data_IF_010243914724
#
_entry.id   IF_010243914724
#
_cell.length_a   1.000
_cell.length_b   1.000
_cell.length_c   1.000
_cell.angle_alpha   90.00
_cell.angle_beta   90.00
_cell.angle_gamma   90.00
#
_symmetry.space_group_name_H-M   'P 1'
#
loop_
_entity.id
_entity.type
_entity.pdbx_description
1 polymer ?
#
# COMPACT_ATOMS: atom_id res chain seq x y z
N UNK A 1 -12.30 -14.60 -64.93
CA UNK A 1 -12.93 -13.91 -63.79
C UNK A 1 -12.68 -14.74 -62.61
N UNK A 2 -11.67 -15.25 -62.01
CA UNK A 2 -12.03 -16.63 -61.08
C UNK A 2 -12.15 -15.46 -59.83
N UNK A 3 -13.69 -16.29 -58.82
CA UNK A 3 -14.34 -15.56 -57.47
C UNK A 3 -13.58 -16.89 -57.10
N UNK A 4 -12.00 -16.29 -55.56
CA UNK A 4 -11.61 -16.99 -55.14
C UNK A 4 -13.34 -17.09 -53.70
N UNK A 5 -13.60 -18.56 -53.85
CA UNK A 5 -14.35 -19.31 -52.72
C UNK A 5 -13.76 -19.84 -51.66
N UNK A 6 -13.17 -18.71 -50.60
CA UNK A 6 -12.60 -19.74 -49.49
C UNK A 6 -13.94 -21.05 -49.12
N UNK A 7 -13.11 -22.25 -48.92
CA UNK A 7 -13.41 -23.18 -48.27
C UNK A 7 -13.60 -22.72 -47.06
N UNK A 8 -15.35 -23.42 -46.82
CA UNK A 8 -16.09 -22.98 -45.23
C UNK A 8 -15.33 -23.33 -44.54
N UNK A 9 -14.14 -24.35 -44.53
CA UNK A 9 -13.91 -24.87 -43.37
C UNK A 9 -12.73 -24.09 -42.88
N UNK A 10 -12.04 -23.23 -43.93
CA UNK A 10 -10.98 -22.39 -43.18
C UNK A 10 -11.65 -21.17 -43.41
N UNK A 11 -12.85 -20.85 -43.56
CA UNK A 11 -13.32 -19.48 -42.79
C UNK A 11 -13.69 -19.80 -41.78
N UNK A 12 -14.34 -20.87 -41.30
CA UNK A 12 -14.93 -21.25 -39.86
C UNK A 12 -13.44 -21.38 -38.76
N UNK A 13 -12.49 -21.91 -39.26
CA UNK A 13 -10.98 -21.48 -38.48
C UNK A 13 -10.45 -20.08 -38.61
N UNK A 14 -10.73 -20.12 -39.52
CA UNK A 14 -10.12 -17.79 -39.57
C UNK A 14 -11.11 -17.30 -38.22
N UNK A 15 -12.56 -17.53 -38.12
CA UNK A 15 -13.48 -17.15 -37.63
C UNK A 15 -12.85 -17.42 -35.64
N UNK A 16 -13.09 -18.63 -35.78
CA UNK A 16 -12.45 -19.40 -34.24
C UNK A 16 -10.90 -18.54 -33.93
N UNK A 17 -10.10 -18.93 -34.92
CA UNK A 17 -8.82 -17.92 -34.59
C UNK A 17 -9.22 -16.52 -34.54
N UNK A 18 -10.15 -15.64 -35.05
CA UNK A 18 -10.37 -14.30 -34.68
C UNK A 18 -11.26 -13.72 -33.15
N UNK A 19 -12.11 -15.35 -32.73
CA UNK A 19 -12.43 -15.16 -32.08
C UNK A 19 -12.19 -14.97 -30.52
N UNK A 20 -10.46 -16.60 -30.83
CA UNK A 20 -9.55 -16.50 -29.52
C UNK A 20 -9.30 -15.70 -29.22
N UNK A 21 -8.95 -14.45 -30.02
CA UNK A 21 -7.98 -13.55 -29.80
C UNK A 21 -8.74 -12.06 -29.16
N UNK A 22 -10.06 -12.20 -29.36
CA UNK A 22 -10.77 -11.33 -28.56
C UNK A 22 -10.93 -11.29 -26.98
N UNK A 23 -10.40 -12.59 -26.49
CA UNK A 23 -11.01 -12.17 -24.70
C UNK A 23 -9.69 -11.92 -24.10
N UNK A 24 -8.14 -11.51 -25.07
CA UNK A 24 -7.37 -10.48 -23.82
C UNK A 24 -7.22 -9.17 -24.01
N UNK A 25 -8.81 -8.71 -23.99
CA UNK A 25 -9.08 -7.04 -23.56
C UNK A 25 -9.95 -7.26 -22.50
N UNK A 26 -9.33 -8.23 -21.61
CA UNK A 26 -9.70 -7.85 -20.31
C UNK A 26 -9.16 -6.50 -19.39
N UNK A 27 -9.90 -5.14 -19.74
CA UNK A 27 -9.80 -4.30 -18.92
C UNK A 27 -9.75 -4.29 -17.95
N UNK A 28 -8.96 -3.94 -16.92
CA UNK A 28 -8.80 -4.02 -15.37
C UNK A 28 -10.14 -3.06 -15.24
N UNK A 29 -10.72 -3.27 -14.81
CA UNK A 29 -11.99 -2.06 -14.37
C UNK A 29 -11.39 -1.10 -13.19
N UNK A 30 -10.85 -0.01 -13.59
CA UNK A 30 -10.52 1.11 -12.80
C UNK A 30 -11.66 1.67 -11.69
N UNK A 31 -12.05 1.98 -10.58
CA UNK A 31 -12.96 2.23 -9.68
C UNK A 31 -12.25 3.66 -8.81
N UNK A 32 -13.17 4.55 -8.28
CA UNK A 32 -12.55 5.41 -7.68
C UNK A 32 -13.04 5.08 -6.06
N UNK A 33 -12.08 4.51 -5.07
CA UNK A 33 -11.90 4.18 -4.08
C UNK A 33 -11.76 5.27 -2.96
N UNK A 34 -12.63 5.33 -1.68
CA UNK A 34 -13.02 6.20 -1.08
C UNK A 34 -12.58 5.77 0.42
N UNK A 35 -12.35 6.44 1.28
CA UNK A 35 -12.61 5.95 2.62
C UNK A 35 -11.59 6.97 3.82
N UNK A 36 -11.62 6.34 4.56
CA UNK A 36 -11.07 6.84 5.94
C UNK A 36 -10.28 6.31 6.67
N UNK A 37 -8.89 6.94 7.15
CA UNK A 37 -7.64 5.84 7.36
C UNK A 37 -7.62 6.39 9.23
N UNK A 38 -7.97 5.64 9.62
CA UNK A 38 -7.99 5.96 11.43
C UNK A 38 -7.28 4.99 12.38
N UNK A 39 -6.80 5.38 13.30
CA UNK A 39 -6.26 4.61 14.33
C UNK A 39 -6.72 3.48 14.92
N UNK A 40 -6.20 2.76 16.10
CA UNK A 40 -7.00 1.98 17.17
C UNK A 40 -7.36 2.71 17.91
N UNK A 41 -7.58 4.00 18.36
CA UNK A 41 -8.37 5.04 19.34
C UNK A 41 -9.48 5.73 18.61
N UNK A 42 -9.31 5.49 17.12
CA UNK A 42 -10.99 5.72 16.64
C UNK A 42 -10.58 7.70 15.91
N UNK A 43 -9.62 7.53 15.94
CA UNK A 43 -8.72 9.27 15.66
C UNK A 43 -8.27 8.94 14.18
N UNK A 44 -8.83 10.20 13.21
CA UNK A 44 -8.31 10.01 11.77
C UNK A 44 -6.68 10.02 11.54
N UNK A 45 -6.01 9.34 11.25
CA UNK A 45 -4.62 9.71 10.09
C UNK A 45 -4.25 10.98 9.40
N UNK A 46 -3.40 11.81 9.50
CA UNK A 46 -3.66 13.06 8.75
C UNK A 46 -2.14 12.96 7.87
N UNK A 47 -2.18 12.87 6.54
CA UNK A 47 -0.60 12.26 5.34
C UNK A 47 -0.58 11.21 5.60
N UNK A 48 -1.28 10.21 5.74
CA UNK A 48 -0.94 9.03 6.03
C UNK A 48 -0.89 8.55 3.95
N UNK A 49 0.40 7.85 3.71
CA UNK A 49 0.67 7.28 2.16
C UNK A 49 -0.85 6.00 2.31
N UNK A 50 -1.59 6.58 0.98
CA UNK A 50 -2.64 5.28 0.20
C UNK A 50 -2.30 4.78 -1.34
N UNK A 51 -1.27 3.80 -1.58
CA UNK A 51 -1.05 3.74 -2.95
C UNK A 51 -1.63 2.09 -3.61
N UNK A 52 -1.84 2.11 -4.45
CA UNK A 52 -2.06 0.44 -5.05
C UNK A 52 -0.77 -0.02 -5.21
N UNK A 53 -0.73 -1.46 -4.20
CA UNK A 53 0.20 -2.08 -4.39
C UNK A 53 0.95 -2.60 -5.75
N UNK A 54 1.85 -2.54 -5.99
CA UNK A 54 2.56 -2.80 -7.23
C UNK A 54 2.55 -1.87 -8.37
N UNK A 55 2.30 -0.67 -7.91
CA UNK A 55 1.99 0.62 -8.67
C UNK A 55 2.62 1.23 -8.14
N UNK A 56 2.88 2.99 -9.01
CA UNK A 56 3.21 4.62 -8.54
C UNK A 56 1.88 5.21 -8.07
N UNK A 57 0.79 4.58 -8.32
CA UNK A 57 -0.57 5.49 -8.00
C UNK A 57 -0.54 5.38 -6.60
N UNK A 58 -1.09 6.38 -6.43
CA UNK A 58 -1.10 6.83 -4.59
C UNK A 58 -1.56 8.03 -4.58
N UNK A 59 -1.99 8.34 -2.95
CA UNK A 59 -2.48 9.76 -2.88
C UNK A 59 -2.04 9.48 -0.59
N UNK A 60 -2.57 11.02 -0.48
CA UNK A 60 -2.43 11.31 0.63
C UNK A 60 -3.29 11.39 1.78
N UNK A 61 -3.93 11.15 2.67
CA UNK A 61 -5.18 11.44 3.83
C UNK A 61 -4.94 12.57 4.05
N UNK A 62 -6.22 13.69 3.80
CA UNK A 62 -6.56 14.97 4.80
C UNK A 62 -6.53 14.59 5.57
N UNK A 63 -7.12 16.41 6.16
CA UNK A 63 -7.23 16.70 7.58
C UNK A 63 -8.55 15.47 8.37
N UNK A 64 -9.26 15.32 7.38
CA UNK A 64 -10.38 14.01 8.06
C UNK A 64 -9.83 12.56 7.83
N UNK A 65 -8.66 12.24 7.16
CA UNK A 65 -8.27 11.31 7.31
C UNK A 65 -8.75 10.45 5.96
N UNK A 66 -9.67 11.18 5.51
CA UNK A 66 -10.05 11.09 4.02
C UNK A 66 -9.09 10.57 3.06
N UNK A 67 -9.47 9.78 1.82
CA UNK A 67 -8.91 9.68 0.92
C UNK A 67 -9.72 9.24 -0.39
N UNK A 68 -9.07 9.50 -1.86
CA UNK A 68 -9.88 9.26 -2.65
C UNK A 68 -8.71 8.53 -4.07
N UNK A 69 -8.59 7.40 -4.45
CA UNK A 69 -7.84 7.08 -5.50
C UNK A 69 -8.49 6.37 -6.54
N UNK A 70 -8.00 6.55 -7.52
CA UNK A 70 -8.68 6.03 -8.95
C UNK A 70 -7.76 4.68 -9.12
N UNK A 71 -8.02 3.67 -8.97
CA UNK A 71 -7.21 1.83 -9.02
C UNK A 71 -8.36 1.18 -9.57
N UNK A 72 -7.22 0.24 -9.66
CA UNK A 72 -8.12 -1.15 -10.46
C UNK A 72 -8.98 -1.72 -9.01
N UNK A 73 -10.16 -2.55 -9.92
CA UNK A 73 -10.94 -2.74 -9.08
C UNK A 73 -10.50 -4.44 -8.27
N UNK A 74 -9.40 -4.93 -8.78
CA UNK A 74 -9.42 -5.95 -8.08
C UNK A 74 -7.82 -5.76 -7.57
N UNK A 75 -7.78 -4.61 -7.14
CA UNK A 75 -6.04 -4.23 -6.18
C UNK A 75 -5.77 -4.23 -5.44
N UNK A 76 -4.80 -4.17 -4.06
CA UNK A 76 -4.68 -4.20 -3.18
C UNK A 76 -4.41 -2.51 -3.17
N UNK A 77 -4.85 -1.83 -1.54
CA UNK A 77 -4.40 -0.80 -1.26
C UNK A 77 -3.50 -1.14 -0.06
N UNK A 78 -2.17 -0.35 -0.05
CA UNK A 78 -1.29 -0.41 1.19
C UNK A 78 -1.41 1.04 1.67
N UNK A 79 -1.64 1.06 3.04
CA UNK A 79 -1.27 1.98 3.83
C UNK A 79 -0.39 2.24 4.92
N UNK A 80 0.10 3.38 4.84
CA UNK A 80 1.39 3.68 5.53
C UNK A 80 1.54 4.81 6.29
N UNK A 81 1.98 4.76 7.37
CA UNK A 81 2.16 6.03 8.24
C UNK A 81 3.30 6.02 8.93
N UNK A 82 4.08 7.25 8.96
CA UNK A 82 5.12 6.53 10.63
C UNK A 82 4.33 6.75 11.98
N UNK A 83 5.64 5.53 12.61
CA UNK A 83 5.10 4.58 13.52
C UNK A 83 3.74 4.13 13.84
N UNK A 84 3.35 3.62 12.63
CA UNK A 84 2.30 2.58 12.37
C UNK A 84 2.82 1.87 11.36
N UNK A 85 2.23 0.06 11.47
CA UNK A 85 2.41 -0.48 10.83
C UNK A 85 1.51 -0.67 9.53
N UNK A 86 2.06 -1.02 8.32
CA UNK A 86 1.47 -0.60 7.08
C UNK A 86 0.89 -2.13 7.33
N UNK A 87 -0.67 -1.19 6.23
CA UNK A 87 -1.97 -2.57 6.11
C UNK A 87 -2.24 -2.26 4.83
N UNK A 88 -2.25 -3.48 4.38
CA UNK A 88 -2.87 -4.13 3.19
C UNK A 88 -4.55 -4.62 3.11
N UNK A 89 -5.07 -3.73 2.69
CA UNK A 89 -6.38 -3.78 2.47
C UNK A 89 -7.17 -4.56 0.64
N UNK A 90 -7.66 -5.31 0.66
CA UNK A 90 -8.10 -5.28 -0.81
C UNK A 90 -9.18 -4.71 -1.04
N UNK A 91 -9.16 -4.78 -2.09
CA UNK A 91 -10.63 -3.41 -2.16
C UNK A 91 -11.86 -4.21 -2.73
N UNK A 92 -11.29 -5.52 -3.61
CA UNK A 92 -12.78 -6.46 -3.89
C UNK A 92 -14.01 -5.68 -4.42
N UNK A 93 -14.07 -4.75 -5.36
CA UNK A 93 -14.68 -3.97 -6.02
C UNK A 93 -15.59 -2.80 -4.88
N UNK A 94 -14.76 -2.98 -3.75
CA UNK A 94 -15.64 -1.61 -2.60
C UNK A 94 -14.79 -0.07 -3.14
N UNK A 95 -16.15 0.75 -3.03
CA UNK A 95 -15.87 1.97 -3.80
C UNK A 95 -15.45 2.70 -2.28
N UNK A 96 -15.77 1.82 -1.39
CA UNK A 96 -15.99 2.98 -0.09
C UNK A 96 -15.30 1.93 1.23
N UNK A 97 -14.07 2.15 1.69
CA UNK A 97 -13.25 1.73 2.97
C UNK A 97 -12.68 2.30 3.80
N UNK A 98 -12.59 1.97 5.09
CA UNK A 98 -12.21 2.33 6.21
C UNK A 98 -10.79 1.29 6.81
N UNK A 99 -10.17 1.93 6.74
CA UNK A 99 -8.78 1.56 7.40
C UNK A 99 -8.47 1.90 8.60
N UNK A 100 -7.75 1.05 9.54
CA UNK A 100 -7.56 1.33 11.02
C UNK A 100 -6.22 0.55 10.61
N UNK A 101 -5.20 1.70 10.98
CA UNK A 101 -3.92 1.68 11.45
C UNK A 101 -3.22 1.03 13.14
N UNK A 102 -2.96 -0.13 13.12
CA UNK A 102 -2.21 -0.22 14.53
C UNK A 102 -0.71 0.41 14.33
N UNK A 103 -0.18 1.03 15.79
CA UNK A 103 0.83 1.40 15.76
C UNK A 103 1.73 0.12 16.41
N UNK A 104 3.33 0.57 15.52
CA UNK A 104 4.33 -0.28 15.09
C UNK A 104 5.19 0.37 16.95
N UNK A 105 5.11 -1.26 17.68
CA UNK A 105 6.00 -0.85 18.85
C UNK A 105 7.04 -0.86 18.97
N UNK A 106 7.93 -2.18 17.97
CA UNK A 106 9.29 -2.20 17.23
C UNK A 106 9.65 -1.35 17.03
N UNK A 107 9.26 -0.14 16.17
CA UNK A 107 9.62 1.01 15.48
C UNK A 107 9.84 1.97 16.61
N UNK A 108 8.83 2.32 17.58
CA UNK A 108 9.28 3.48 19.19
C UNK A 108 10.47 2.59 19.49
N UNK A 109 10.63 1.60 20.06
CA UNK A 109 11.68 1.14 20.32
C UNK A 109 12.91 0.88 19.98
N UNK A 110 12.91 0.75 19.00
CA UNK A 110 14.05 1.38 17.47
C UNK A 110 14.74 2.60 18.64
N UNK A 111 13.36 3.99 18.34
CA UNK A 111 13.96 5.18 18.36
C UNK A 111 14.07 5.42 19.59
N UNK A 112 13.94 4.69 20.95
CA UNK A 112 14.53 5.27 21.83
C UNK A 112 15.49 4.47 22.66
N UNK A 113 16.00 3.22 21.90
CA UNK A 113 17.35 2.66 22.22
C UNK A 113 18.01 3.83 20.87
N UNK A 114 17.94 4.64 19.74
CA UNK A 114 19.05 5.52 19.34
C UNK A 114 18.66 6.75 19.81
N UNK A 115 17.96 7.26 20.51
CA UNK A 115 17.97 8.49 20.99
C UNK A 115 18.67 8.48 22.73
N UNK A 116 18.67 7.18 23.32
CA UNK A 116 19.81 7.10 24.04
C UNK A 116 20.79 6.87 24.15
N UNK A 117 21.55 6.89 23.10
CA UNK A 117 22.65 7.08 22.80
C UNK A 117 23.90 5.84 22.96
N UNK A 118 24.14 5.55 24.53
CA UNK A 118 24.94 5.41 24.68
C UNK A 118 25.86 5.07 25.32
N UNK A 119 25.14 5.00 25.70
CA UNK A 119 25.81 4.43 26.25
C UNK A 119 26.35 3.82 26.80
N UNK A 120 26.42 4.00 27.31
CA UNK A 120 26.66 3.61 27.82
C UNK A 120 26.88 3.44 28.12
N UNK A 121 26.34 3.27 28.56
CA UNK A 121 26.47 3.98 29.25
C UNK A 121 26.86 4.11 28.79
N UNK A 122 27.36 4.19 29.13
CA UNK A 122 27.70 4.25 29.58
C UNK A 122 28.18 4.78 29.62
N UNK A 123 28.53 4.69 29.54
CA UNK A 123 28.30 5.73 30.17
C UNK A 123 28.72 6.01 29.88
N UNK A 124 29.02 5.71 29.69
CA UNK A 124 28.78 6.19 30.83
C UNK A 124 29.12 6.50 30.38
N UNK A 125 29.21 6.25 30.86
CA UNK A 125 29.08 7.17 31.70
C UNK A 125 29.78 6.68 31.59
N UNK A 126 29.91 6.99 31.71
CA UNK A 126 29.84 6.94 32.17
C UNK A 126 30.12 7.57 32.26
N UNK A 127 30.54 7.53 32.01
CA UNK A 127 30.80 7.44 32.70
C UNK A 127 30.49 7.75 32.98
N UNK A 128 30.93 8.10 33.03
CA UNK A 128 30.37 8.33 33.48
C UNK A 128 30.49 7.92 34.04
N UNK A 129 31.31 8.09 34.16
CA UNK A 129 31.48 7.84 34.88
C UNK A 129 31.22 8.19 34.63
N UNK A 130 32.06 8.10 34.87
CA UNK A 130 32.16 8.06 35.36
C UNK A 130 31.78 7.82 35.92
N UNK A 131 32.52 8.59 36.11
CA UNK A 131 32.48 8.18 36.86
C UNK A 131 32.47 8.37 37.00
N UNK A 132 33.52 8.59 37.15
CA UNK A 132 33.65 8.91 37.55
C UNK A 132 33.94 8.55 38.28
N UNK A 133 34.04 8.24 38.36
CA UNK A 133 34.03 8.50 39.09
C UNK A 133 34.57 8.62 39.34
N UNK A 134 34.89 8.86 39.31
CA UNK A 134 34.87 8.80 39.53
C UNK A 134 35.14 9.11 39.87
N UNK A 135 35.55 9.13 40.20
CA UNK A 135 34.93 9.30 40.18
C UNK A 135 35.06 9.63 39.63
N UNK A 136 35.47 9.35 40.32
CA UNK A 136 34.54 9.89 40.36
C UNK A 136 34.56 9.45 40.44
#
# INVERSE_FOLDING_TARGET
MQKYKMPISRLRMMVCLIGMLLPMCMFAQQITVQGVVKDQTGETVIGASVMEKGTTNGTITGIDGDFSLNMSSNGTLVVSFVGYKTQEVQVKGQKQLQVVLSEDAEMLDEVVVIGYGTMKKSDLTGAVSSIGNKDI
#
